data_IF_460256722870
#
_entry.id   IF_460256722870
#
_cell.length_a   1.000
_cell.length_b   1.000
_cell.length_c   1.000
_cell.angle_alpha   90.00
_cell.angle_beta   90.00
_cell.angle_gamma   90.00
#
_symmetry.space_group_name_H-M   'P 1'
#
loop_
_entity.id
_entity.type
_entity.pdbx_description
1 polymer ?
#
# COMPACT_ATOMS: atom_id res chain seq x y z
N UNK A 1 36.73 23.70 37.68
CA UNK A 1 36.40 23.27 35.70
C UNK A 1 36.47 21.34 35.76
N UNK A 2 35.71 20.68 36.61
CA UNK A 2 35.67 19.47 36.15
C UNK A 2 35.72 18.77 34.61
N UNK A 3 36.82 18.42 34.03
CA UNK A 3 36.68 17.68 32.89
C UNK A 3 35.91 16.41 33.13
N UNK A 4 34.66 16.66 32.40
CA UNK A 4 33.94 15.49 32.22
C UNK A 4 35.33 13.63 31.40
N UNK A 5 35.21 12.97 32.42
CA UNK A 5 36.06 11.94 31.49
C UNK A 5 35.12 10.96 30.96
N UNK A 6 34.58 11.08 29.80
CA UNK A 6 33.71 10.30 28.72
C UNK A 6 34.40 8.92 28.77
N UNK A 7 33.92 8.29 29.34
CA UNK A 7 34.30 6.46 29.38
C UNK A 7 33.58 6.02 28.65
N UNK A 8 34.76 5.75 27.74
CA UNK A 8 34.61 4.98 26.37
C UNK A 8 34.48 3.75 27.43
N UNK A 9 33.07 3.27 26.76
CA UNK A 9 33.15 1.70 27.58
C UNK A 9 33.26 0.74 26.12
N UNK A 10 34.37 0.12 26.17
CA UNK A 10 34.42 -1.21 24.92
C UNK A 10 33.22 -2.26 25.13
N UNK A 11 32.20 -1.95 24.30
CA UNK A 11 31.30 -3.21 24.24
C UNK A 11 31.85 -4.40 24.10
N UNK A 12 33.07 -4.24 22.96
CA UNK A 12 33.56 -5.83 23.19
C UNK A 12 33.81 -6.42 24.20
N UNK A 13 34.36 -5.59 25.01
CA UNK A 13 34.92 -6.08 26.23
C UNK A 13 33.89 -6.84 27.10
N UNK A 14 32.74 -6.14 26.60
CA UNK A 14 31.53 -6.47 27.79
C UNK A 14 31.26 -8.58 27.48
N UNK A 15 30.94 -9.15 28.96
CA UNK A 15 30.21 -10.39 28.75
C UNK A 15 28.89 -10.44 28.07
N UNK A 16 28.09 -11.27 27.84
CA UNK A 16 27.14 -11.70 26.51
C UNK A 16 25.91 -11.11 27.60
N UNK A 17 25.87 -11.51 29.01
CA UNK A 17 24.76 -11.28 29.58
C UNK A 17 24.71 -9.88 29.96
N UNK A 18 25.78 -9.27 29.60
CA UNK A 18 25.67 -7.89 30.53
C UNK A 18 25.39 -7.06 29.19
N UNK A 19 25.43 -7.33 27.55
CA UNK A 19 25.17 -6.89 26.76
C UNK A 19 23.44 -7.53 26.11
N UNK A 20 23.01 -9.05 26.78
CA UNK A 20 22.13 -8.78 26.85
C UNK A 20 21.13 -7.66 27.72
N UNK A 21 21.71 -7.93 28.82
CA UNK A 21 20.76 -6.67 29.59
C UNK A 21 20.54 -5.26 28.91
N UNK A 22 21.98 -4.84 28.50
CA UNK A 22 21.66 -3.89 27.86
C UNK A 22 20.72 -3.66 26.44
N UNK A 23 20.99 -4.66 25.64
CA UNK A 23 20.03 -5.10 24.45
C UNK A 23 18.04 -4.69 24.76
N UNK A 24 18.03 -5.40 26.48
CA UNK A 24 16.57 -5.20 27.01
C UNK A 24 16.31 -3.44 27.52
N UNK A 25 17.35 -2.60 27.13
CA UNK A 25 16.95 -1.25 27.15
C UNK A 25 16.96 -0.82 25.79
N UNK A 26 17.45 -1.24 24.84
CA UNK A 26 17.51 -0.88 23.41
C UNK A 26 15.67 -0.94 22.71
N UNK A 27 15.63 0.04 22.20
CA UNK A 27 14.64 -0.35 21.15
C UNK A 27 15.24 -1.31 19.99
N UNK A 28 13.83 -1.59 19.44
CA UNK A 28 14.33 -2.57 17.81
C UNK A 28 15.61 -1.50 16.40
N UNK A 29 15.19 -0.57 16.64
CA UNK A 29 16.40 0.14 15.50
C UNK A 29 17.43 0.26 15.98
N UNK A 30 17.87 0.55 17.34
CA UNK A 30 19.26 0.40 18.08
C UNK A 30 19.76 -0.96 17.94
N UNK A 31 19.10 -1.99 18.24
CA UNK A 31 19.72 -3.19 18.22
C UNK A 31 19.89 -3.77 16.44
N UNK A 32 18.97 -3.51 15.77
CA UNK A 32 18.66 -3.51 14.78
C UNK A 32 19.83 -2.87 13.89
N UNK A 33 19.83 -2.20 13.24
CA UNK A 33 21.01 -0.92 12.40
C UNK A 33 22.13 -0.39 13.64
N UNK A 34 21.85 0.42 14.47
CA UNK A 34 23.37 0.16 15.09
C UNK A 34 24.07 -0.43 15.54
N UNK A 35 23.41 -1.68 16.94
CA UNK A 35 24.48 -2.09 17.30
C UNK A 35 24.77 -3.34 16.35
N UNK A 36 24.00 -4.24 15.49
CA UNK A 36 24.85 -5.29 14.90
C UNK A 36 25.74 -4.90 13.53
N UNK A 37 25.93 -4.07 13.17
CA UNK A 37 27.35 -3.60 12.43
C UNK A 37 28.21 -3.01 13.53
N UNK A 38 28.54 -3.05 14.69
CA UNK A 38 29.78 -2.27 15.49
C UNK A 38 30.83 -3.22 15.52
N UNK A 39 30.71 -4.46 15.00
CA UNK A 39 31.69 -5.49 15.22
C UNK A 39 31.44 -6.82 15.02
N UNK A 40 32.17 -7.58 14.30
CA UNK A 40 31.77 -9.25 14.37
C UNK A 40 31.51 -10.25 15.63
N UNK A 41 32.05 -9.52 16.91
CA UNK A 41 31.19 -10.17 18.10
C UNK A 41 30.41 -9.56 18.23
N UNK A 42 30.19 -8.40 18.13
CA UNK A 42 28.60 -7.99 18.49
C UNK A 42 27.70 -8.67 17.55
N UNK A 43 27.88 -9.08 15.93
CA UNK A 43 27.11 -9.12 15.21
C UNK A 43 26.65 -10.65 16.02
N UNK A 44 27.79 -11.68 16.41
CA UNK A 44 27.52 -13.13 16.52
C UNK A 44 26.68 -13.25 18.09
N UNK A 45 26.94 -12.09 18.98
CA UNK A 45 25.79 -11.99 20.15
C UNK A 45 24.45 -11.45 19.95
N UNK A 46 24.46 -10.78 19.28
CA UNK A 46 22.77 -10.39 18.89
C UNK A 46 22.28 -11.41 17.75
N UNK A 47 22.64 -12.37 16.62
CA UNK A 47 22.46 -13.65 16.64
C UNK A 47 21.73 -14.63 17.11
N UNK A 48 22.55 -14.05 17.96
CA UNK A 48 22.24 -15.90 19.40
C UNK A 48 21.05 -14.65 20.34
N UNK A 49 20.85 -13.68 19.99
CA UNK A 49 19.83 -12.42 21.40
C UNK A 49 18.69 -13.13 21.11
N UNK A 50 18.02 -13.66 21.63
CA UNK A 50 16.78 -14.47 21.59
C UNK A 50 15.44 -13.23 20.92
N UNK A 51 15.46 -11.90 21.34
CA UNK A 51 14.62 -11.09 20.85
C UNK A 51 15.23 -10.65 18.95
N UNK A 52 16.15 -10.91 19.06
CA UNK A 52 16.02 -10.28 17.32
C UNK A 52 16.21 -11.90 16.31
N UNK A 53 16.30 -12.89 17.15
CA UNK A 53 15.93 -14.53 16.29
C UNK A 53 14.36 -14.53 16.53
N UNK A 54 14.02 -13.29 17.26
CA UNK A 54 12.49 -13.65 16.80
C UNK A 54 11.62 -11.83 16.21
N UNK A 55 12.57 -11.54 15.74
CA UNK A 55 12.10 -10.27 15.70
C UNK A 55 11.71 -10.63 13.80
N UNK A 56 9.96 -10.78 13.74
CA UNK A 56 9.93 -10.71 12.06
C UNK A 56 9.43 -9.43 11.42
N UNK A 57 8.73 -8.51 12.59
CA UNK A 57 8.13 -7.16 12.43
C UNK A 57 8.72 -6.47 12.89
N UNK A 58 9.28 -5.10 12.25
CA UNK A 58 9.97 -3.54 12.38
C UNK A 58 9.41 -2.82 12.32
N UNK A 59 9.10 -1.65 13.17
CA UNK A 59 8.04 -1.09 13.23
C UNK A 59 9.05 0.58 13.94
N UNK A 60 9.12 1.15 12.91
CA UNK A 60 9.72 2.09 12.39
C UNK A 60 9.20 3.44 11.99
N UNK A 61 7.64 3.07 12.32
CA UNK A 61 6.68 4.21 12.01
C UNK A 61 7.37 5.60 12.94
N UNK A 62 6.77 6.83 12.72
CA UNK A 62 7.11 7.98 13.20
C UNK A 62 8.11 8.40 13.94
N UNK A 63 9.21 7.71 13.54
CA UNK A 63 10.78 7.82 14.51
C UNK A 63 11.73 8.94 14.06
N UNK A 64 11.51 9.53 12.74
CA UNK A 64 12.13 11.00 12.65
C UNK A 64 13.00 10.76 12.07
N UNK A 65 13.37 9.43 11.64
CA UNK A 65 14.22 8.96 10.72
C UNK A 65 14.75 9.76 9.51
N UNK A 66 15.87 10.28 9.82
CA UNK A 66 16.48 10.81 8.52
C UNK A 66 16.99 9.84 7.41
N UNK A 67 17.53 10.80 6.41
CA UNK A 67 18.27 9.68 5.09
C UNK A 67 19.29 8.84 6.06
N UNK A 68 20.08 9.39 6.76
CA UNK A 68 21.18 8.49 7.45
C UNK A 68 20.80 7.42 8.49
N UNK A 69 19.45 7.45 8.94
CA UNK A 69 18.82 6.19 9.64
C UNK A 69 18.40 5.46 8.62
N UNK A 70 17.60 5.74 7.65
CA UNK A 70 17.30 4.83 6.56
C UNK A 70 18.39 3.78 5.81
N UNK A 71 19.85 4.52 5.39
CA UNK A 71 20.38 4.30 5.54
C UNK A 71 21.21 2.86 6.03
N UNK A 72 21.31 2.79 7.27
CA UNK A 72 21.82 2.32 8.59
C UNK A 72 20.16 0.79 8.35
N UNK A 73 19.40 1.74 8.21
CA UNK A 73 18.16 0.48 7.50
C UNK A 73 17.92 -0.32 6.67
N UNK A 74 18.35 0.03 5.61
CA UNK A 74 18.32 -0.48 4.32
C UNK A 74 19.71 -1.53 3.96
N UNK A 75 20.67 -0.99 5.02
CA UNK A 75 22.40 -1.66 4.74
C UNK A 75 21.98 -2.96 5.98
N UNK A 76 21.26 -3.10 6.86
CA UNK A 76 20.54 -4.27 7.71
C UNK A 76 19.55 -5.04 6.93
N UNK A 77 18.90 -4.61 6.40
CA UNK A 77 17.87 -5.10 5.88
C UNK A 77 18.27 -6.07 4.35
N UNK A 78 19.17 -5.54 3.53
CA UNK A 78 20.34 -6.54 2.59
C UNK A 78 20.55 -7.99 3.22
N UNK A 79 21.03 -7.80 4.12
CA UNK A 79 21.64 -9.26 4.73
C UNK A 79 20.46 -10.03 5.62
N UNK A 80 19.70 -9.43 6.62
CA UNK A 80 18.58 -10.33 6.91
C UNK A 80 17.66 -10.86 6.50
N UNK A 81 17.17 -12.10 7.22
CA UNK A 81 16.81 -13.54 6.86
C UNK A 81 15.59 -13.20 7.74
N UNK A 82 15.24 -12.28 8.68
CA UNK A 82 14.04 -12.60 9.46
C UNK A 82 13.12 -11.98 9.43
N UNK A 83 13.38 -10.66 9.37
CA UNK A 83 12.34 -9.60 9.23
C UNK A 83 11.47 -9.86 7.85
N UNK A 84 10.19 -10.05 7.70
CA UNK A 84 8.98 -10.33 7.26
C UNK A 84 8.22 -8.57 6.50
N UNK A 85 8.26 -7.92 8.22
CA UNK A 85 7.58 -6.91 7.81
C UNK A 85 8.70 -5.60 8.39
N UNK A 86 8.27 -4.62 7.26
CA UNK A 86 8.92 -3.19 7.83
C UNK A 86 8.02 -2.01 7.38
N UNK A 87 7.92 -1.29 8.49
CA UNK A 87 6.98 -0.13 8.68
C UNK A 87 8.25 0.89 9.26
N UNK A 88 8.32 1.77 7.87
CA UNK A 88 9.07 3.10 7.83
C UNK A 88 8.30 3.92 7.59
N UNK A 89 6.75 4.17 7.83
CA UNK A 89 6.23 5.05 7.28
C UNK A 89 6.22 6.52 8.38
N UNK A 90 5.64 7.51 7.96
CA UNK A 90 5.88 9.05 9.15
C UNK A 90 7.43 9.36 9.38
N UNK A 91 8.12 9.08 7.81
CA UNK A 91 9.82 9.46 8.45
C UNK A 91 10.32 10.64 7.67
N UNK A 92 9.12 11.15 6.50
CA UNK A 92 9.33 12.10 5.62
C UNK A 92 11.52 12.04 4.72
N UNK A 93 11.31 10.82 4.71
CA UNK A 93 13.28 10.42 4.45
C UNK A 93 13.28 10.95 2.28
N UNK A 94 11.75 10.81 2.00
CA UNK A 94 12.00 11.63 0.27
C UNK A 94 12.51 10.04 -0.49
N UNK A 95 13.10 11.03 -1.32
CA UNK A 95 13.29 10.30 -2.65
C UNK A 95 14.85 9.28 -2.38
N UNK A 96 15.77 10.58 -1.95
CA UNK A 96 16.88 10.11 -1.21
C UNK A 96 16.51 8.49 -0.71
N UNK A 97 15.90 8.59 0.71
CA UNK A 97 16.04 7.98 1.81
C UNK A 97 15.51 6.44 0.54
N UNK A 98 14.47 6.42 -0.21
CA UNK A 98 13.63 5.59 -0.80
C UNK A 98 15.02 4.70 -1.67
N UNK A 99 15.36 5.75 -2.08
CA UNK A 99 16.80 4.64 -3.36
C UNK A 99 17.46 4.21 -2.43
N UNK A 100 17.93 4.05 -1.45
CA UNK A 100 18.77 3.17 -0.16
C UNK A 100 18.04 1.82 0.10
N UNK A 101 16.51 2.09 0.43
CA UNK A 101 15.45 0.90 0.41
C UNK A 101 15.35 -0.10 -0.55
N UNK A 102 15.00 0.75 -1.78
CA UNK A 102 15.11 0.25 -2.97
C UNK A 102 16.59 -0.86 -3.35
N UNK A 103 17.36 -0.12 -3.51
CA UNK A 103 18.75 -1.13 -3.71
C UNK A 103 19.02 -2.47 -2.65
N UNK A 104 18.12 -2.40 -1.03
CA UNK A 104 18.65 -3.06 -0.54
C UNK A 104 16.81 -4.14 -0.87
N UNK A 105 16.00 -3.64 -1.04
CA UNK A 105 14.75 -4.92 -1.44
C UNK A 105 15.52 -5.79 -2.96
N UNK A 106 16.38 -5.28 -3.94
CA UNK A 106 17.28 -5.87 -5.09
C UNK A 106 17.89 -7.35 -4.63
N UNK A 107 18.01 -7.17 -3.05
CA UNK A 107 18.73 -8.10 -2.63
C UNK A 107 18.22 -8.84 -1.20
N UNK A 108 17.01 -8.31 -0.82
CA UNK A 108 16.39 -8.78 -0.11
C UNK A 108 15.33 -9.85 -0.13
N UNK A 109 15.53 -11.44 0.11
CA UNK A 109 14.41 -12.21 -0.31
C UNK A 109 13.58 -12.73 0.77
N UNK A 110 13.08 -11.71 1.83
CA UNK A 110 12.54 -12.01 3.13
C UNK A 110 11.39 -11.38 3.25
N UNK A 111 11.57 -9.96 3.07
CA UNK A 111 10.64 -8.97 2.97
C UNK A 111 9.33 -9.35 2.50
N UNK A 112 8.06 -9.45 3.22
CA UNK A 112 6.91 -10.14 2.69
C UNK A 112 5.77 -8.44 2.64
N UNK A 113 5.86 -7.32 3.98
CA UNK A 113 5.39 -6.76 3.68
C UNK A 113 6.06 -5.07 3.86
N UNK A 114 5.92 -4.06 2.86
CA UNK A 114 6.87 -2.83 3.06
C UNK A 114 5.91 -1.81 3.30
N UNK A 115 5.71 -0.82 4.30
CA UNK A 115 5.48 0.22 4.70
C UNK A 115 6.05 1.67 4.82
N UNK A 116 5.72 2.80 3.22
CA UNK A 116 6.45 3.67 3.40
C UNK A 116 5.37 4.94 3.31
N UNK A 117 4.33 4.75 3.92
CA UNK A 117 3.44 6.14 4.16
C UNK A 117 4.20 7.17 4.50
N UNK A 118 3.60 8.35 3.88
CA UNK A 118 3.82 9.79 4.10
C UNK A 118 5.30 10.03 4.56
N UNK A 119 6.07 9.61 3.69
CA UNK A 119 7.34 9.68 3.29
C UNK A 119 7.86 10.95 2.38
N UNK A 120 6.70 11.36 1.20
CA UNK A 120 7.30 12.23 0.56
C UNK A 120 7.84 12.00 -0.37
N UNK A 121 7.79 10.82 -1.27
CA UNK A 121 8.43 9.84 -2.23
C UNK A 121 7.65 10.53 -3.53
N UNK A 122 8.45 11.06 -4.05
CA UNK A 122 7.86 11.08 -5.62
C UNK A 122 7.79 10.29 -6.71
N UNK A 123 8.12 10.74 -7.88
CA UNK A 123 7.92 10.16 -8.86
C UNK A 123 9.21 9.15 -9.12
N UNK A 124 10.61 10.17 -9.31
CA UNK A 124 11.74 9.77 -8.84
C UNK A 124 12.03 8.58 -8.16
N UNK A 125 11.83 8.59 -6.71
CA UNK A 125 11.64 7.64 -5.11
C UNK A 125 11.19 6.63 -5.99
N UNK A 126 9.84 6.96 -6.34
CA UNK A 126 8.83 5.54 -7.16
C UNK A 126 9.72 4.98 -8.58
N UNK A 127 9.84 5.66 -9.12
CA UNK A 127 11.21 4.86 -10.31
C UNK A 127 12.42 4.23 -9.72
N UNK A 128 13.21 4.70 -8.52
CA UNK A 128 14.24 3.80 -8.00
C UNK A 128 13.55 2.51 -7.24
N UNK A 129 12.43 2.17 -6.78
CA UNK A 129 11.26 1.87 -5.83
C UNK A 129 10.98 0.87 -7.05
N UNK A 130 10.38 1.24 -8.21
CA UNK A 130 9.74 -0.11 -9.10
C UNK A 130 10.52 -0.77 -9.75
N UNK A 131 11.86 0.01 -9.92
CA UNK A 131 13.17 -0.89 -10.91
C UNK A 131 13.80 -1.58 -9.83
N UNK A 132 13.28 -2.23 -8.21
CA UNK A 132 13.81 -3.13 -7.86
C UNK A 132 12.31 -4.28 -7.53
N UNK A 133 11.19 -3.67 -7.44
CA UNK A 133 9.93 -4.54 -7.83
C UNK A 133 10.26 -5.28 -8.93
N UNK A 134 10.44 -4.94 -9.63
CA UNK A 134 10.41 -5.88 -10.87
C UNK A 134 11.55 -7.38 -11.00
N UNK A 135 12.69 -6.88 -9.97
CA UNK A 135 12.92 -7.79 -9.83
C UNK A 135 13.28 -8.73 -8.58
N UNK A 136 12.40 -7.95 -7.44
CA UNK A 136 11.98 -8.77 -6.23
C UNK A 136 10.82 -9.53 -6.13
N UNK A 137 10.75 -10.77 -5.71
CA UNK A 137 9.93 -11.97 -5.45
C UNK A 137 9.29 -12.54 -4.60
N UNK A 138 9.22 -11.56 -3.18
CA UNK A 138 9.31 -11.64 -2.16
C UNK A 138 7.79 -10.57 -1.04
N UNK A 139 7.93 -9.55 -2.03
CA UNK A 139 7.15 -9.05 -1.65
C UNK A 139 5.49 -8.55 -1.70
N UNK A 140 5.19 -8.76 -1.30
CA UNK A 140 3.45 -9.27 -1.62
C UNK A 140 2.57 -8.25 -1.10
N UNK A 141 3.04 -7.00 -0.34
CA UNK A 141 1.79 -5.93 0.33
C UNK A 141 2.88 -4.69 0.04
N UNK A 142 2.16 -3.66 -0.25
CA UNK A 142 2.94 -2.28 -0.53
C UNK A 142 1.97 -1.18 -0.31
N UNK A 143 2.65 -0.35 1.12
CA UNK A 143 1.48 0.77 1.14
C UNK A 143 2.73 1.96 0.52
N UNK A 144 2.13 2.41 -0.52
CA UNK A 144 2.63 3.80 -0.82
C UNK A 144 1.61 5.27 0.12
N UNK A 145 0.48 5.22 0.89
CA UNK A 145 -0.52 5.84 1.23
C UNK A 145 0.21 7.17 1.56
N UNK A 146 -0.62 8.36 1.20
CA UNK A 146 0.37 9.55 1.26
C UNK A 146 1.73 9.58 1.23
N UNK A 147 1.68 9.90 -0.13
CA UNK A 147 3.38 9.72 -1.23
C UNK A 147 3.01 11.07 -2.02
N UNK A 148 3.89 11.30 -2.49
CA UNK A 148 3.95 12.66 -4.14
C UNK A 148 3.67 11.54 -5.19
N UNK A 149 3.64 10.64 -5.59
CA UNK A 149 3.97 9.46 -6.82
C UNK A 149 3.44 10.66 -7.80
N UNK A 150 2.48 10.72 -8.34
CA UNK A 150 1.50 11.57 -9.50
C UNK A 150 1.81 10.56 -10.41
N UNK A 151 1.26 11.36 -11.74
CA UNK A 151 0.88 10.53 -12.63
C UNK A 151 2.49 9.80 -13.12
N UNK A 152 3.38 10.38 -13.41
CA UNK A 152 4.69 9.43 -14.10
C UNK A 152 4.91 8.63 -12.82
N UNK A 153 4.81 9.04 -11.30
CA UNK A 153 5.34 7.29 -10.47
C UNK A 153 4.70 6.59 -10.55
N UNK A 154 3.08 6.82 -11.48
CA UNK A 154 2.23 5.85 -11.13
C UNK A 154 2.32 5.35 -12.89
N UNK A 155 2.94 5.96 -13.64
CA UNK A 155 3.23 5.27 -14.83
C UNK A 155 4.45 3.84 -14.72
N UNK A 156 5.54 4.26 -13.82
CA UNK A 156 6.43 3.51 -12.69
C UNK A 156 5.95 2.04 -12.96
N UNK A 157 5.16 2.58 -11.05
CA UNK A 157 4.32 1.40 -10.82
C UNK A 157 3.27 0.36 -12.07
N UNK A 158 2.96 1.21 -13.15
CA UNK A 158 2.21 0.46 -14.13
C UNK A 158 2.99 -0.25 -14.91
N UNK A 159 4.62 -0.27 -15.18
CA UNK A 159 5.84 -1.47 -15.47
C UNK A 159 6.02 -2.12 -13.82
N UNK A 160 5.98 -1.90 -12.78
CA UNK A 160 5.68 -3.38 -12.30
C UNK A 160 4.90 -4.20 -12.01
N UNK A 161 3.27 -3.67 -12.19
CA UNK A 161 2.17 -4.48 -12.39
C UNK A 161 2.09 -5.50 -13.59
N UNK A 162 2.40 -4.71 -14.76
CA UNK A 162 3.18 -5.62 -15.80
C UNK A 162 4.40 -7.22 -15.41
N UNK A 163 5.15 -6.72 -15.10
CA UNK A 163 6.31 -7.70 -15.08
C UNK A 163 6.23 -8.74 -13.68
N UNK A 164 5.82 -7.72 -12.19
CA UNK A 164 6.28 -8.30 -11.25
C UNK A 164 4.67 -9.05 -11.18
N UNK A 165 5.08 -10.81 -10.23
CA UNK A 165 4.34 -11.77 -10.41
C UNK A 165 3.79 -12.31 -8.77
N UNK A 166 4.32 -11.21 -7.51
CA UNK A 166 3.75 -11.34 -6.14
C UNK A 166 3.09 -10.38 -5.68
N UNK A 167 3.24 -9.23 -5.93
CA UNK A 167 2.27 -8.10 -5.61
C UNK A 167 1.23 -8.29 -5.27
N UNK A 168 0.49 -8.86 -4.35
CA UNK A 168 -1.04 -8.83 -4.08
C UNK A 168 -1.93 -7.96 -3.70
N UNK A 169 -1.40 -6.90 -2.75
CA UNK A 169 -1.85 -5.91 -2.40
C UNK A 169 -0.99 -4.67 -2.57
N UNK A 170 -1.43 -3.41 -3.52
CA UNK A 170 -0.85 -1.79 -3.71
C UNK A 170 -2.09 -1.21 -3.04
N UNK A 171 -1.21 -0.15 -2.03
CA UNK A 171 -2.06 1.15 -1.54
C UNK A 171 -1.18 2.25 -2.07
N UNK A 172 -2.25 2.79 -2.84
CA UNK A 172 -1.95 4.48 -3.34
C UNK A 172 -2.56 5.28 -2.94
N UNK A 173 -3.56 5.03 -1.64
CA UNK A 173 -3.96 6.54 -1.38
C UNK A 173 -3.49 7.54 -1.13
N UNK A 174 -4.26 8.91 -1.59
CA UNK A 174 -3.51 10.26 -1.76
C UNK A 174 -2.13 10.47 -2.40
N UNK A 175 -2.12 10.05 -3.67
CA UNK A 175 -0.73 10.66 -3.95
C UNK A 175 -0.86 11.47 -5.50
N UNK A 176 -2.41 12.06 -5.44
CA UNK A 176 -1.79 12.92 -6.63
C UNK A 176 -1.60 12.49 -8.02
N UNK A 177 -2.26 10.85 -8.02
CA UNK A 177 -3.06 10.19 -9.79
C UNK A 177 -4.30 11.11 -9.91
N UNK A 178 -3.59 11.38 -11.07
CA UNK A 178 -4.65 11.81 -12.26
C UNK A 178 -5.43 11.03 -13.52
N UNK A 179 -6.22 11.27 -14.35
CA UNK A 179 -6.48 10.79 -15.23
C UNK A 179 -5.15 9.88 -16.02
N UNK A 180 -3.82 10.55 -16.41
CA UNK A 180 -3.10 10.44 -17.16
C UNK A 180 -2.50 8.76 -16.16
N UNK A 181 -2.05 9.26 -15.11
CA UNK A 181 -1.23 8.21 -14.22
C UNK A 181 -2.30 6.89 -13.95
N UNK A 182 -3.40 7.17 -13.85
CA UNK A 182 -5.16 6.12 -13.86
C UNK A 182 -4.83 5.43 -14.95
N UNK A 183 -4.83 5.87 -16.52
CA UNK A 183 -4.71 5.12 -17.63
C UNK A 183 -3.33 4.52 -17.89
N UNK A 184 -1.96 4.72 -17.71
CA UNK A 184 -0.99 3.48 -17.44
C UNK A 184 -1.44 2.74 -16.21
N UNK A 185 -2.05 2.78 -15.52
CA UNK A 185 -2.13 1.74 -14.29
C UNK A 185 -3.23 0.46 -14.63
N UNK A 186 -3.96 1.28 -15.19
CA UNK A 186 -5.67 0.23 -16.04
C UNK A 186 -4.84 -0.18 -17.08
N UNK A 187 -4.21 0.04 -18.31
CA UNK A 187 -3.68 -1.17 -19.25
C UNK A 187 -2.36 -1.78 -18.68
N UNK A 188 -1.94 -1.68 -17.51
CA UNK A 188 -1.06 -2.44 -17.21
C UNK A 188 -2.22 -3.81 -16.47
N UNK A 189 -3.00 -3.01 -15.44
CA UNK A 189 -4.33 -4.01 -14.67
C UNK A 189 -4.80 -5.15 -15.65
N UNK A 190 -4.90 -4.79 -17.02
CA UNK A 190 -5.85 -5.59 -18.22
C UNK A 190 -4.87 -6.96 -18.42
N UNK A 191 -3.28 -7.10 -18.17
CA UNK A 191 -2.64 -8.03 -18.14
C UNK A 191 -1.92 -8.86 -16.68
N UNK A 192 -1.65 -7.85 -15.41
CA UNK A 192 -1.82 -8.50 -14.74
C UNK A 192 -2.89 -9.27 -13.98
N UNK A 193 -2.01 -10.82 -13.40
CA UNK A 193 -2.80 -11.57 -12.86
C UNK A 193 -2.52 -12.28 -11.15
N UNK A 194 -1.77 -10.87 -10.65
CA UNK A 194 -1.20 -11.10 -9.36
C UNK A 194 -2.24 -10.19 -8.17
N UNK A 195 -2.47 -9.44 -8.83
CA UNK A 195 -2.83 -8.20 -7.93
C UNK A 195 -4.31 -8.44 -7.38
N UNK A 196 -4.92 -8.32 -6.45
CA UNK A 196 -5.66 -8.90 -5.52
C UNK A 196 -6.06 -7.68 -5.29
N UNK A 197 -6.19 -6.62 -4.49
CA UNK A 197 -6.04 -5.17 -3.96
C UNK A 197 -5.56 -4.10 -4.56
N UNK A 198 -6.24 -2.89 -4.82
CA UNK A 198 -6.11 -1.88 -5.24
C UNK A 198 -6.57 -0.88 -4.32
N UNK A 199 -6.05 -0.03 -3.90
CA UNK A 199 -6.21 1.16 -3.22
C UNK A 199 -5.78 2.55 -4.15
N UNK A 200 -6.89 3.41 -4.75
CA UNK A 200 -6.84 4.30 -5.02
C UNK A 200 -7.48 5.47 -4.81
N UNK A 201 -7.58 5.38 -3.33
CA UNK A 201 -8.98 6.68 -2.82
C UNK A 201 -7.80 8.20 -2.84
N UNK A 202 -9.05 8.83 -2.99
CA UNK A 202 -7.80 10.55 -2.33
C UNK A 202 -6.89 10.76 -3.28
N UNK A 203 -7.18 10.32 -4.37
CA UNK A 203 -6.49 11.02 -6.00
C UNK A 203 -7.59 11.89 -7.34
N UNK A 204 -7.31 11.71 -8.16
CA UNK A 204 -7.48 13.11 -8.92
C UNK A 204 -7.56 11.96 -10.39
N UNK A 205 -9.29 10.80 -10.07
CA UNK A 205 -8.91 10.03 -10.96
C UNK A 205 -9.97 10.58 -12.23
N UNK A 206 -11.31 11.43 -11.86
CA UNK A 206 -12.19 11.74 -12.38
C UNK A 206 -13.17 10.69 -12.79
N UNK A 207 -14.04 11.01 -13.85
CA UNK A 207 -14.62 10.18 -15.18
C UNK A 207 -13.86 9.35 -15.57
N UNK A 208 -12.83 9.88 -16.53
CA UNK A 208 -11.90 9.58 -17.38
C UNK A 208 -11.15 8.57 -16.40
N UNK A 209 -10.53 8.76 -15.45
CA UNK A 209 -9.69 8.01 -15.07
C UNK A 209 -10.76 6.81 -14.56
N UNK A 210 -11.59 6.57 -14.04
CA UNK A 210 -12.58 6.13 -13.50
C UNK A 210 -13.23 4.84 -15.26
N UNK A 211 -13.49 5.30 -16.32
CA UNK A 211 -13.67 4.90 -17.76
C UNK A 211 -12.04 3.65 -17.34
N UNK A 212 -11.27 4.69 -17.81
CA UNK A 212 -10.00 3.55 -18.25
C UNK A 212 -9.88 2.11 -16.79
N UNK A 213 -9.88 2.49 -15.42
CA UNK A 213 -10.19 1.37 -14.52
C UNK A 213 -11.28 0.19 -14.95
N UNK A 214 -12.66 0.66 -15.26
CA UNK A 214 -13.70 0.01 -15.91
C UNK A 214 -13.44 -1.01 -17.13
N UNK A 215 -12.94 -0.24 -18.27
CA UNK A 215 -12.15 -0.59 -19.58
C UNK A 215 -11.44 -2.38 -18.93
N UNK A 216 -10.39 -1.25 -18.13
CA UNK A 216 -9.29 -2.64 -17.50
C UNK A 216 -10.05 -3.69 -17.28
N UNK A 217 -11.69 -3.82 -16.00
CA UNK A 217 -12.04 -4.66 -14.89
C UNK A 217 -12.82 -5.68 -16.03
N UNK A 218 -12.94 -5.14 -17.70
CA UNK A 218 -13.59 -6.12 -18.85
C UNK A 218 -12.53 -7.47 -18.83
N UNK A 219 -11.13 -7.31 -18.83
CA UNK A 219 -10.39 -8.51 -18.60
C UNK A 219 -9.64 -8.77 -17.54
N UNK A 220 -9.45 -8.03 -16.47
CA UNK A 220 -9.11 -8.38 -15.31
C UNK A 220 -9.45 -9.26 -15.03
N UNK A 221 -9.08 -10.79 -14.44
CA UNK A 221 -9.89 -12.19 -13.36
C UNK A 221 -8.78 -11.84 -12.22
N UNK A 222 -8.21 -11.00 -11.59
CA UNK A 222 -7.97 -11.11 -10.39
C UNK A 222 -8.08 -9.97 -9.25
N UNK A 223 -8.30 -9.38 -9.91
CA UNK A 223 -8.77 -7.94 -8.68
C UNK A 223 -10.09 -8.01 -8.13
N UNK A 224 -10.08 -8.33 -6.80
CA UNK A 224 -11.62 -8.43 -6.20
C UNK A 224 -11.86 -7.76 -5.20
N UNK A 225 -11.15 -6.54 -4.66
CA UNK A 225 -10.41 -5.46 -4.25
C UNK A 225 -10.58 -4.18 -4.68
N UNK A 226 -11.40 -3.43 -4.79
CA UNK A 226 -11.02 -1.82 -5.36
C UNK A 226 -11.44 -1.10 -4.80
N UNK A 227 -10.92 0.63 -4.05
CA UNK A 227 -11.17 1.30 -3.22
C UNK A 227 -10.81 2.58 -4.12
N UNK A 228 -11.92 3.69 -4.89
CA UNK A 228 -11.97 4.80 -5.05
C UNK A 228 -12.52 5.94 -4.50
N UNK A 229 -12.67 6.31 -3.81
CA UNK A 229 -13.23 7.13 -2.52
C UNK A 229 -12.49 8.46 -2.70
N UNK A 230 -13.09 9.60 -2.80
CA UNK A 230 -12.49 10.72 -3.29
C UNK A 230 -11.78 10.51 -4.54
N UNK A 231 -12.70 10.55 -5.51
CA UNK A 231 -11.81 10.60 -6.66
C UNK A 231 -12.53 11.77 -7.43
N UNK A 232 -13.79 12.83 -7.39
CA UNK A 232 -14.27 13.65 -8.17
C UNK A 232 -15.07 12.48 -9.15
N UNK A 233 -15.81 11.43 -8.97
CA UNK A 233 -16.24 10.56 -9.65
C UNK A 233 -18.24 10.89 -9.86
N UNK A 234 -17.98 11.10 -10.90
CA UNK A 234 -19.64 11.97 -11.35
C UNK A 234 -20.58 10.46 -11.80
N UNK A 235 -21.92 10.54 -12.12
CA UNK A 235 -23.43 9.95 -12.65
C UNK A 235 -21.84 8.70 -13.86
N UNK A 236 -21.51 9.92 -14.92
CA UNK A 236 -21.02 9.37 -15.87
C UNK A 236 -19.98 8.43 -15.21
N UNK A 237 -18.95 8.51 -14.19
CA UNK A 237 -18.10 7.40 -13.85
C UNK A 237 -18.77 6.09 -13.18
N UNK A 238 -20.20 6.45 -12.46
CA UNK A 238 -20.40 5.28 -12.22
C UNK A 238 -21.73 4.67 -13.19
N UNK A 239 -22.33 5.20 -14.36
CA UNK A 239 -22.40 4.38 -15.89
C UNK A 239 -21.70 3.49 -15.95
N UNK A 240 -19.77 4.21 -16.08
CA UNK A 240 -18.99 3.15 -16.56
C UNK A 240 -18.93 1.48 -15.70
N UNK A 241 -18.87 2.11 -14.54
CA UNK A 241 -18.98 0.99 -13.51
C UNK A 241 -20.25 0.13 -13.21
N UNK A 242 -21.33 0.72 -13.92
CA UNK A 242 -23.06 -0.05 -14.24
C UNK A 242 -22.78 -1.08 -15.33
N UNK A 243 -21.91 -0.49 -16.33
CA UNK A 243 -21.34 -1.09 -17.31
C UNK A 243 -21.22 -2.74 -16.99
N UNK A 244 -19.78 -2.26 -16.65
CA UNK A 244 -19.09 -3.34 -16.66
C UNK A 244 -19.44 -4.28 -15.30
N UNK A 245 -19.54 -4.01 -14.56
CA UNK A 245 -20.50 -4.83 -13.08
C UNK A 245 -21.41 -6.55 -13.77
N UNK A 246 -21.96 -5.82 -14.76
CA UNK A 246 -23.09 -6.73 -15.54
C UNK A 246 -22.39 -7.89 -15.80
N UNK A 247 -20.92 -7.63 -16.58
CA UNK A 247 -20.20 -9.05 -16.59
C UNK A 247 -18.64 -9.29 -15.75
N UNK A 248 -18.59 -8.36 -15.28
CA UNK A 248 -17.56 -8.86 -14.20
C UNK A 248 -17.96 -9.57 -13.17
N UNK A 249 -17.28 -10.82 -13.36
CA UNK A 249 -17.33 -11.76 -12.09
C UNK A 249 -16.10 -11.71 -11.36
N UNK A 250 -15.33 -11.17 -11.05
CA UNK A 250 -14.20 -11.18 -10.50
C UNK A 250 -13.83 -10.18 -8.92
N UNK A 251 -14.91 -8.80 -9.17
CA UNK A 251 -14.74 -7.61 -8.39
C UNK A 251 -15.79 -8.39 -6.97
N UNK A 252 -15.37 -8.20 -5.40
CA UNK A 252 -16.22 -8.76 -5.07
C UNK A 252 -16.29 -7.38 -4.06
N UNK A 253 -15.48 -6.84 -3.76
CA UNK A 253 -15.59 -5.62 -3.21
C UNK A 253 -15.21 -3.91 -3.79
N UNK A 254 -15.84 -2.84 -4.01
CA UNK A 254 -15.99 -1.94 -4.66
C UNK A 254 -16.31 -0.68 -3.71
N UNK A 255 -15.76 0.74 -3.38
CA UNK A 255 -15.68 1.41 -2.67
C UNK A 255 -15.53 2.95 -3.69
N UNK A 256 -16.92 3.47 -3.74
CA UNK A 256 -17.04 4.78 -4.34
C UNK A 256 -17.82 5.44 -3.35
N UNK A 257 -17.22 5.41 -2.40
CA UNK A 257 -17.49 6.44 -1.24
C UNK A 257 -16.98 7.93 -1.62
N UNK A 258 -17.70 9.02 -0.82
CA UNK A 258 -17.33 10.16 -0.71
C UNK A 258 -16.85 11.19 -2.24
N UNK A 259 -17.62 10.60 -3.14
CA UNK A 259 -17.33 11.12 -4.63
C UNK A 259 -18.70 11.69 -5.06
N UNK A 260 -19.29 12.51 -6.42
CA UNK A 260 -20.36 13.01 -6.73
C UNK A 260 -21.51 12.51 -7.42
N UNK A 261 -21.51 11.14 -6.88
CA UNK A 261 -22.78 10.32 -7.93
C UNK A 261 -23.76 10.50 -6.71
N UNK A 262 -25.31 11.00 -7.87
CA UNK A 262 -26.33 11.18 -7.75
C UNK A 262 -27.40 10.32 -7.71
N UNK A 263 -28.62 10.22 -7.71
CA UNK A 263 -29.66 8.84 -7.60
C UNK A 263 -29.79 8.78 -9.36
N UNK A 264 -29.32 9.28 -10.17
CA UNK A 264 -28.88 9.25 -11.84
C UNK A 264 -27.95 7.92 -11.81
N UNK A 265 -26.43 8.16 -10.84
CA UNK A 265 -25.13 6.83 -11.03
C UNK A 265 -25.97 5.82 -10.17
N UNK A 266 -26.86 6.30 -9.02
CA UNK A 266 -27.39 4.92 -8.37
C UNK A 266 -28.09 4.12 -8.90
N UNK A 267 -29.00 4.96 -10.19
CA UNK A 267 -30.04 3.62 -10.90
C UNK A 267 -29.20 3.03 -11.83
N UNK A 268 -27.99 3.33 -12.05
CA UNK A 268 -27.16 2.78 -13.38
C UNK A 268 -26.26 1.61 -12.20
N UNK A 269 -26.04 2.13 -10.92
CA UNK A 269 -25.32 0.76 -10.46
C UNK A 269 -26.65 -0.12 -9.28
N UNK A 270 -27.52 0.51 -9.66
CA UNK A 270 -28.53 -0.45 -9.33
C UNK A 270 -29.05 -1.51 -10.45
N UNK A 271 -28.96 -1.37 -11.67
CA UNK A 271 -29.46 -1.94 -12.97
C UNK A 271 -27.95 -2.75 -13.00
N UNK A 272 -27.14 -2.97 -12.81
CA UNK A 272 -25.79 -3.78 -12.49
C UNK A 272 -25.91 -4.81 -11.46
N UNK A 273 -26.55 -4.15 -10.12
CA UNK A 273 -26.60 -5.15 -9.36
C UNK A 273 -28.04 -5.98 -9.61
N UNK A 274 -28.42 -5.99 -9.99
CA UNK A 274 -29.40 -7.19 -10.79
C UNK A 274 -28.86 -7.83 -11.58
N UNK A 275 -27.90 -7.86 -11.81
CA UNK A 275 -27.64 -9.29 -12.65
C UNK A 275 -26.07 -9.64 -12.25
N UNK A 276 -25.32 -9.23 -11.17
CA UNK A 276 -24.30 -9.22 -10.81
C UNK A 276 -24.09 -10.42 -9.85
N UNK A 277 -23.43 -11.56 -10.02
CA UNK A 277 -23.83 -12.36 -8.90
C UNK A 277 -22.35 -12.50 -7.74
N UNK A 278 -21.14 -11.47 -7.79
CA UNK A 278 -20.02 -11.86 -7.28
C UNK A 278 -19.82 -10.47 -6.23
N UNK A 279 -20.17 -9.24 -6.75
CA UNK A 279 -20.31 -7.94 -5.79
C UNK A 279 -20.71 -8.10 -4.55
N UNK A 280 -20.35 -8.19 -3.42
CA UNK A 280 -20.31 -8.54 -1.79
C UNK A 280 -20.58 -7.23 -1.52
N UNK A 281 -19.52 -6.11 -1.45
CA UNK A 281 -19.70 -4.91 -0.74
C UNK A 281 -19.32 -4.02 -1.74
N UNK A 282 -20.58 -3.02 -1.74
CA UNK A 282 -20.70 -1.43 -2.48
C UNK A 282 -20.79 -0.64 -1.36
N UNK A 283 -19.99 0.18 -1.08
CA UNK A 283 -19.52 1.47 -0.59
C UNK A 283 -20.10 2.61 -1.12
N UNK A 284 -21.36 3.62 -0.98
CA UNK A 284 -21.59 4.72 -1.64
C UNK A 284 -21.80 6.13 -0.76
N UNK A 285 -21.34 5.73 0.32
CA UNK A 285 -21.76 6.58 1.75
C UNK A 285 -20.98 8.34 0.80
N UNK A 286 -21.69 9.08 1.47
CA UNK A 286 -21.08 10.53 1.45
C UNK A 286 -20.98 10.82 -0.16
N UNK A 287 -22.36 10.08 -0.77
CA UNK A 287 -22.10 10.48 -2.36
C UNK A 287 -23.39 11.44 -2.43
N UNK A 288 -24.48 12.06 -3.01
CA UNK A 288 -24.97 12.94 -3.75
C UNK A 288 -26.57 11.93 -4.16
N UNK A 289 -26.50 11.04 -3.79
CA UNK A 289 -27.82 10.37 -3.45
C UNK A 289 -29.00 10.50 -2.92
N UNK A 290 -30.21 10.68 -3.13
CA UNK A 290 -31.20 11.48 -2.54
C UNK A 290 -32.02 10.18 -2.32
N UNK A 291 -33.21 10.24 -2.02
CA UNK A 291 -34.33 9.11 -1.81
C UNK A 291 -34.66 8.13 -3.01
N UNK A 292 -34.37 8.91 -4.49
CA UNK A 292 -34.94 8.29 -5.83
C UNK A 292 -33.84 7.09 -5.96
N UNK A 293 -32.29 7.31 -5.34
CA UNK A 293 -31.41 6.51 -5.88
C UNK A 293 -31.13 5.37 -4.75
N UNK A 294 -31.74 6.15 -3.35
CA UNK A 294 -31.91 4.50 -2.38
C UNK A 294 -32.88 3.84 -2.25
N UNK A 295 -33.89 4.43 -3.80
CA UNK A 295 -34.90 3.31 -4.06
C UNK A 295 -34.44 2.72 -4.86
N UNK A 296 -33.68 2.86 -5.50
CA UNK A 296 -33.03 2.07 -7.18
C UNK A 296 -31.94 0.78 -6.60
N UNK A 297 -31.33 1.13 -5.27
CA UNK A 297 -30.77 0.36 -4.86
C UNK A 297 -31.15 -0.34 -4.62
N UNK A 298 -32.35 -0.26 -2.98
CA UNK A 298 -33.23 -1.03 -2.45
C UNK A 298 -33.81 -1.64 -3.17
N UNK A 299 -34.29 -1.62 -4.32
CA UNK A 299 -34.84 -2.59 -5.03
C UNK A 299 -34.10 -3.53 -5.91
N UNK A 300 -33.05 -3.56 -6.21
CA UNK A 300 -31.87 -4.08 -6.66
C UNK A 300 -31.69 -4.99 -5.79
N UNK A 301 -31.20 -4.89 -4.86
CA UNK A 301 -31.25 -5.11 -3.65
C UNK A 301 -32.00 -6.33 -2.91
N UNK A 302 -33.24 -6.48 -3.10
CA UNK A 302 -34.35 -6.75 -3.11
C UNK A 302 -34.42 -8.50 -4.03
N UNK A 303 -34.17 -7.94 -5.35
CA UNK A 303 -33.75 -8.57 -6.37
C UNK A 303 -32.47 -9.80 -6.22
N UNK A 304 -31.49 -9.08 -5.91
CA UNK A 304 -29.95 -9.75 -5.42
C UNK A 304 -29.90 -9.86 -4.24
N UNK A 305 -29.68 -11.58 -4.33
CA UNK A 305 -29.73 -12.52 -2.80
C UNK A 305 -28.30 -12.42 -2.65
N UNK A 306 -27.39 -11.80 -3.12
CA UNK A 306 -25.91 -12.00 -3.16
C UNK A 306 -24.95 -10.99 -2.71
N UNK A 307 -25.71 -9.38 -2.83
CA UNK A 307 -24.79 -8.80 -2.31
C UNK A 307 -25.15 -8.13 -0.78
N UNK A 308 -24.36 -8.94 0.35
CA UNK A 308 -24.88 -8.49 1.75
C UNK A 308 -24.55 -7.47 2.35
N UNK A 309 -23.66 -6.37 1.83
CA UNK A 309 -23.22 -5.26 2.59
C UNK A 309 -23.27 -4.26 1.69
N UNK A 310 -23.99 -3.36 1.73
CA UNK A 310 -24.75 -2.16 1.56
C UNK A 310 -24.30 -1.14 2.13
N UNK A 311 -23.48 0.41 1.68
CA UNK A 311 -23.41 1.18 3.18
C UNK A 311 -23.83 2.41 1.94
N UNK A 312 -24.80 2.85 2.30
CA UNK A 312 -25.76 4.19 1.80
C UNK A 312 -25.90 5.23 2.36
N UNK A 313 -25.52 5.22 3.81
CA UNK A 313 -25.96 6.22 4.93
C UNK A 313 -24.81 5.96 5.70
N UNK A 314 -24.30 7.05 7.08
CA UNK A 314 -23.83 6.72 8.23
C UNK A 314 -24.43 6.02 9.69
N UNK A 315 -25.26 5.33 8.91
CA UNK A 315 -26.13 3.91 9.73
C UNK A 315 -26.11 3.02 8.61
N UNK A 316 -25.60 1.87 9.71
CA UNK A 316 -25.67 0.40 9.48
C UNK A 316 -26.94 -0.24 8.89
N UNK A 317 -27.85 -0.37 7.68
CA UNK A 317 -28.99 -0.95 7.76
C UNK A 317 -28.83 -2.35 8.03
#
# INVERSE_FOLDING_TARGET
MMMDKQIEVNLNALPKEILYRIFNYLDDFHIFCTMKNVSIYMNTIIDQYHRYKILTTLQLCNKKLGVEQIILVANTLKENQIVTTLDIGVNEFGDEGIYYIANALQKNQTLINLCLQLNKIGSQGTKYLANSLVQNQTLTRLNLHYNEIGDEGAKYLANVLQQNKTLIRLNLIHNKIGEEGTYYLANALKQNQTLTTLYLAENELGDKGTEYIANALEQNQTLTILYLAKNNITDIGAEHFGNILKQNQTLVTLSLKANEISSQGAEYLADALEQNQTLKTLNLKWNKIADEGASYIAQSLYLNKVTNIFYLFDVLL
#
